data_IF_604425217706
#
_entry.id   IF_604425217706
#
_cell.length_a   1.000
_cell.length_b   1.000
_cell.length_c   1.000
_cell.angle_alpha   90.00
_cell.angle_beta   90.00
_cell.angle_gamma   90.00
#
_symmetry.space_group_name_H-M   'P 1'
#
loop_
_entity.id
_entity.type
_entity.pdbx_description
1 polymer ?
#
# COMPACT_ATOMS: atom_id res chain seq x y z
N UNK A 1 4.88 34.10 -81.34
CA UNK A 1 5.56 33.00 -80.57
C UNK A 1 5.60 33.91 -79.03
N UNK A 2 5.07 32.93 -77.73
CA UNK A 2 5.41 33.05 -76.60
C UNK A 2 4.72 32.27 -75.85
N UNK A 3 5.64 30.89 -75.39
CA UNK A 3 5.22 29.73 -74.75
C UNK A 3 4.83 30.26 -73.26
N UNK A 4 3.84 30.08 -72.64
CA UNK A 4 3.19 29.61 -71.21
C UNK A 4 3.66 28.23 -70.33
N UNK A 5 4.73 28.54 -69.56
CA UNK A 5 4.77 27.35 -68.87
C UNK A 5 4.10 26.91 -67.63
N UNK A 6 3.46 25.54 -67.42
CA UNK A 6 2.57 25.36 -66.22
C UNK A 6 3.50 24.31 -65.91
N UNK A 7 3.97 25.26 -64.63
CA UNK A 7 5.28 25.10 -63.56
C UNK A 7 4.06 23.93 -62.45
N UNK A 8 4.17 22.52 -63.09
CA UNK A 8 3.98 21.43 -61.94
C UNK A 8 4.82 21.02 -60.70
N UNK A 9 4.03 22.02 -59.92
CA UNK A 9 4.68 21.41 -58.35
C UNK A 9 4.45 20.70 -58.06
N UNK A 10 5.20 19.28 -58.10
CA UNK A 10 5.25 17.65 -57.34
C UNK A 10 5.56 18.34 -55.70
N UNK A 11 5.16 18.90 -54.95
CA UNK A 11 5.56 18.70 -53.27
C UNK A 11 5.77 17.26 -52.98
N UNK A 12 6.33 16.33 -52.83
CA UNK A 12 6.68 15.16 -52.08
C UNK A 12 6.59 15.27 -50.95
N UNK A 13 5.78 15.03 -50.18
CA UNK A 13 5.14 14.62 -48.77
C UNK A 13 6.59 13.31 -48.68
N UNK A 14 7.22 13.74 -47.95
CA UNK A 14 8.35 12.10 -47.51
C UNK A 14 7.30 11.84 -46.53
N UNK A 15 6.55 10.79 -45.81
CA UNK A 15 5.63 10.32 -45.09
C UNK A 15 6.88 9.32 -44.17
N UNK A 16 7.63 10.26 -43.02
CA UNK A 16 8.47 9.72 -41.66
C UNK A 16 7.47 8.59 -41.12
N UNK A 17 7.47 7.62 -41.31
CA UNK A 17 6.42 6.51 -40.50
C UNK A 17 7.64 6.34 -39.03
N UNK A 18 7.05 6.62 -38.39
CA UNK A 18 7.44 6.82 -36.69
C UNK A 18 7.15 5.25 -36.21
N UNK A 19 8.16 4.54 -36.37
CA UNK A 19 7.82 2.81 -35.45
C UNK A 19 7.78 3.70 -34.19
N UNK A 20 6.28 3.18 -33.85
CA UNK A 20 5.78 3.31 -32.34
C UNK A 20 6.24 1.60 -32.09
N UNK A 21 6.14 1.89 -30.32
CA UNK A 21 6.28 0.57 -30.04
C UNK A 21 5.02 -0.20 -30.06
N UNK A 22 4.83 -1.61 -30.32
CA UNK A 22 3.60 -1.96 -30.84
C UNK A 22 3.17 -2.74 -29.13
N UNK A 23 3.00 -1.94 -28.47
CA UNK A 23 2.37 -2.29 -26.88
C UNK A 23 1.50 -3.77 -27.27
N UNK A 24 2.15 -4.42 -27.08
CA UNK A 24 1.35 -5.85 -27.15
C UNK A 24 -0.73 -6.02 -26.75
N UNK A 25 -1.31 -5.84 -27.49
CA UNK A 25 -2.75 -6.37 -27.72
C UNK A 25 -3.04 -7.59 -27.15
N UNK A 26 -3.06 -7.80 -25.85
CA UNK A 26 -3.49 -8.75 -25.16
C UNK A 26 -4.74 -9.82 -26.08
N UNK A 27 -4.40 -10.72 -26.83
CA UNK A 27 -5.61 -11.60 -27.25
C UNK A 27 -6.65 -12.01 -26.43
N UNK A 28 -7.67 -11.14 -25.93
CA UNK A 28 -8.64 -11.68 -25.36
C UNK A 28 -9.70 -12.56 -26.24
N UNK A 29 -9.24 -14.05 -26.22
CA UNK A 29 -10.18 -15.00 -27.04
C UNK A 29 -11.29 -15.28 -26.66
N UNK A 30 -12.11 -14.77 -25.27
CA UNK A 30 -13.15 -15.12 -24.63
C UNK A 30 -13.86 -14.53 -24.33
N UNK A 31 -13.46 -12.87 -24.79
CA UNK A 31 -14.07 -11.53 -24.13
C UNK A 31 -13.86 -11.09 -22.76
N UNK A 32 -13.21 -11.90 -22.31
CA UNK A 32 -12.58 -11.61 -20.95
C UNK A 32 -11.23 -11.02 -20.91
N UNK A 33 -10.85 -9.70 -20.40
CA UNK A 33 -9.35 -9.09 -20.75
C UNK A 33 -8.66 -9.06 -19.51
N UNK A 34 -7.61 -9.08 -19.20
CA UNK A 34 -6.91 -8.68 -17.95
C UNK A 34 -5.98 -7.31 -18.53
N UNK A 35 -5.60 -6.89 -17.61
CA UNK A 35 -4.88 -5.58 -17.23
C UNK A 35 -3.82 -5.90 -16.40
N UNK A 36 -2.43 -5.21 -16.56
CA UNK A 36 -1.65 -5.33 -15.75
C UNK A 36 -1.10 -4.42 -15.10
N UNK A 37 -1.00 -3.43 -13.81
CA UNK A 37 -0.88 -2.59 -13.71
C UNK A 37 0.66 -2.60 -12.32
N UNK A 38 2.24 -1.91 -12.47
CA UNK A 38 2.38 -1.36 -13.78
C UNK A 38 2.33 -3.05 -14.93
N UNK A 39 2.38 -2.49 -16.26
CA UNK A 39 2.38 -3.61 -17.34
C UNK A 39 3.92 -4.08 -17.51
N UNK A 40 5.04 -3.11 -16.76
CA UNK A 40 6.54 -3.49 -16.80
C UNK A 40 6.62 -3.64 -15.49
N UNK A 41 7.17 -4.20 -14.86
CA UNK A 41 7.58 -4.60 -12.96
C UNK A 41 8.94 -5.37 -13.17
N UNK A 42 9.71 -5.14 -11.68
CA UNK A 42 10.92 -6.38 -11.26
C UNK A 42 10.59 -7.49 -10.77
N UNK A 43 11.22 -8.65 -10.85
CA UNK A 43 10.70 -9.18 -9.96
C UNK A 43 11.40 -9.13 -8.36
N UNK A 44 9.76 -9.90 -7.86
CA UNK A 44 9.57 -8.82 -6.24
C UNK A 44 8.81 -8.02 -6.14
N UNK A 45 8.44 -7.32 -6.93
CA UNK A 45 7.36 -6.40 -7.41
C UNK A 45 6.34 -6.43 -7.34
N UNK A 46 5.44 -5.53 -6.50
CA UNK A 46 3.82 -5.84 -6.27
C UNK A 46 3.44 -5.71 -7.82
N UNK A 47 2.31 -5.55 -8.48
CA UNK A 47 1.09 -5.37 -9.28
C UNK A 47 -0.04 -5.29 -8.87
N UNK A 48 -1.17 -4.84 -9.95
CA UNK A 48 -2.41 -5.15 -9.43
C UNK A 48 -3.29 -5.58 -10.99
N UNK A 49 -3.58 -6.19 -10.69
CA UNK A 49 -4.57 -7.24 -11.77
C UNK A 49 -6.00 -7.02 -11.60
N UNK A 50 -5.85 -6.40 -13.14
CA UNK A 50 -7.64 -5.72 -13.25
C UNK A 50 -8.26 -6.79 -14.08
N UNK A 51 -9.26 -7.37 -13.73
CA UNK A 51 -10.44 -8.39 -15.19
C UNK A 51 -11.17 -7.69 -15.37
N UNK A 52 -11.71 -7.96 -16.63
CA UNK A 52 -12.83 -7.80 -17.58
C UNK A 52 -13.84 -8.36 -18.16
N UNK A 53 -14.38 -8.67 -18.21
CA UNK A 53 -15.65 -9.58 -18.78
C UNK A 53 -16.13 -10.61 -18.09
N UNK A 54 -16.05 -10.85 -16.74
CA UNK A 54 -16.29 -12.20 -15.93
C UNK A 54 -17.89 -11.47 -15.53
N UNK A 55 -18.77 -12.29 -15.59
CA UNK A 55 -19.85 -12.35 -15.19
C UNK A 55 -20.38 -12.51 -13.47
N UNK A 56 -19.35 -13.41 -12.87
CA UNK A 56 -19.03 -13.52 -11.52
C UNK A 56 -18.61 -12.41 -10.05
N UNK A 57 -18.56 -12.39 -9.01
CA UNK A 57 -17.83 -11.36 -8.45
C UNK A 57 -16.50 -11.80 -7.72
N UNK A 58 -16.04 -13.18 -8.09
CA UNK A 58 -14.80 -13.76 -7.59
C UNK A 58 -14.14 -14.45 -8.69
N UNK A 59 -13.18 -14.59 -8.70
CA UNK A 59 -12.34 -15.72 -9.31
C UNK A 59 -10.41 -15.35 -8.99
N UNK A 60 -9.92 -15.96 -9.89
CA UNK A 60 -8.19 -16.27 -9.45
C UNK A 60 -7.50 -15.81 -10.69
N UNK A 61 -6.79 -15.01 -10.58
CA UNK A 61 -5.93 -15.02 -11.92
C UNK A 61 -4.61 -15.76 -12.06
N UNK A 62 -3.50 -16.38 -12.17
CA UNK A 62 -2.66 -17.85 -12.34
C UNK A 62 -1.72 -16.85 -13.14
N UNK A 63 -0.57 -16.90 -12.94
CA UNK A 63 0.67 -17.05 -13.78
C UNK A 63 1.87 -17.70 -12.91
N UNK A 64 2.93 -18.07 -14.31
CA UNK A 64 4.07 -18.87 -13.75
C UNK A 64 5.09 -17.47 -13.44
N UNK A 65 4.83 -16.01 -13.35
CA UNK A 65 4.93 -14.88 -12.50
C UNK A 65 4.66 -14.65 -11.52
N UNK A 66 3.65 -15.03 -11.01
CA UNK A 66 2.73 -14.76 -9.15
C UNK A 66 3.60 -15.71 -8.11
N UNK A 67 3.94 -15.19 -7.21
CA UNK A 67 4.46 -15.76 -6.11
C UNK A 67 3.11 -17.01 -5.41
N UNK A 68 2.27 -16.61 -5.48
CA UNK A 68 0.51 -17.40 -5.42
C UNK A 68 -0.05 -16.71 -6.94
N UNK A 69 -1.54 -17.54 -6.56
CA UNK A 69 -2.66 -17.10 -7.24
C UNK A 69 -3.08 -15.83 -6.64
N UNK A 70 -3.76 -14.67 -7.91
CA UNK A 70 -3.92 -13.42 -7.27
C UNK A 70 -5.51 -14.00 -7.57
N UNK A 71 -6.51 -13.53 -6.28
CA UNK A 71 -7.42 -13.12 -5.81
C UNK A 71 -8.08 -12.94 -6.25
N UNK A 72 -9.53 -12.45 -7.30
CA UNK A 72 -9.71 -11.13 -7.78
C UNK A 72 -10.98 -11.21 -7.18
N UNK A 73 -12.01 -10.21 -6.52
CA UNK A 73 -13.08 -9.66 -6.04
C UNK A 73 -13.30 -8.61 -6.84
N UNK A 74 -14.91 -8.41 -7.10
CA UNK A 74 -16.07 -7.59 -7.75
C UNK A 74 -16.71 -7.27 -7.12
N UNK A 75 -17.21 -6.02 -7.54
CA UNK A 75 -18.04 -5.50 -6.23
C UNK A 75 -20.17 -6.01 -6.67
N UNK A 76 -20.12 -5.99 -8.31
CA UNK A 76 -21.10 -6.79 -8.83
C UNK A 76 -20.90 -6.98 -10.01
N UNK A 77 -21.44 -8.40 -10.35
CA UNK A 77 -21.10 -9.53 -11.33
C UNK A 77 -21.40 -8.88 -12.54
N UNK A 78 -20.37 -9.21 -14.08
CA UNK A 78 -20.74 -8.64 -14.90
C UNK A 78 -20.41 -7.92 -15.38
N UNK A 79 -20.84 -6.38 -14.91
CA UNK A 79 -20.52 -5.07 -15.01
C UNK A 79 -19.56 -4.23 -15.22
N UNK A 80 -18.66 -4.70 -13.57
CA UNK A 80 -17.40 -4.19 -13.25
C UNK A 80 -16.29 -4.99 -13.35
N UNK A 81 -15.32 -4.29 -13.03
CA UNK A 81 -13.83 -5.35 -13.47
C UNK A 81 -13.78 -5.48 -11.85
N UNK A 82 -12.92 -7.07 -11.94
CA UNK A 82 -12.64 -7.62 -10.74
C UNK A 82 -11.26 -6.74 -10.60
N UNK A 83 -10.64 -6.80 -9.35
CA UNK A 83 -9.43 -6.32 -8.72
C UNK A 83 -8.76 -7.43 -7.78
N UNK A 84 -7.65 -7.85 -8.09
CA UNK A 84 -6.94 -8.38 -6.79
C UNK A 84 -5.15 -8.02 -7.27
N UNK A 85 -4.41 -8.25 -6.07
CA UNK A 85 -3.10 -8.05 -5.74
C UNK A 85 -2.03 -9.29 -6.47
N UNK A 86 -1.12 -8.78 -6.74
CA UNK A 86 0.20 -10.05 -7.15
C UNK A 86 1.35 -9.71 -6.82
N UNK A 87 2.36 -10.63 -6.49
CA UNK A 87 3.79 -10.39 -5.97
C UNK A 87 4.18 -11.25 -7.12
N UNK A 88 5.31 -10.62 -7.93
CA UNK A 88 6.30 -11.23 -8.75
C UNK A 88 7.15 -12.40 -8.06
N UNK A 89 7.19 -13.29 -8.91
CA UNK A 89 8.48 -14.15 -7.76
C UNK A 89 10.29 -13.43 -8.17
N UNK A 90 10.59 -13.17 -6.94
CA UNK A 90 12.16 -13.02 -7.27
C UNK A 90 13.36 -13.20 -7.85
N UNK A 91 12.74 -14.91 -8.32
CA UNK A 91 13.80 -15.47 -8.96
C UNK A 91 13.68 -15.20 -10.48
N UNK A 92 12.61 -14.69 -10.99
CA UNK A 92 11.71 -14.54 -12.71
C UNK A 92 13.46 -14.08 -13.58
N UNK A 93 13.63 -15.04 -14.88
CA UNK A 93 13.91 -14.27 -15.62
C UNK A 93 13.18 -13.39 -16.25
N UNK A 94 13.96 -11.75 -17.07
CA UNK A 94 13.11 -11.20 -18.10
C UNK A 94 12.72 -11.78 -19.28
N UNK A 95 11.04 -11.81 -19.28
CA UNK A 95 10.59 -11.50 -20.39
C UNK A 95 8.74 -11.38 -20.05
N UNK A 96 8.30 -12.05 -20.78
CA UNK A 96 6.83 -11.93 -20.90
C UNK A 96 6.02 -13.15 -20.20
N UNK A 97 5.20 -12.99 -19.21
CA UNK A 97 4.85 -13.81 -18.72
C UNK A 97 3.54 -14.09 -18.93
N UNK A 98 2.23 -14.98 -19.86
CA UNK A 98 0.87 -14.97 -19.58
C UNK A 98 0.47 -14.89 -18.14
N UNK A 99 -0.85 -14.40 -18.04
CA UNK A 99 -2.07 -14.34 -17.35
C UNK A 99 -2.95 -15.36 -17.45
N UNK A 100 -3.69 -16.39 -16.76
CA UNK A 100 -4.84 -16.92 -17.34
C UNK A 100 -5.53 -16.56 -15.74
N UNK A 101 -7.39 -16.55 -15.68
CA UNK A 101 -8.08 -16.25 -15.38
C UNK A 101 -9.20 -17.55 -15.29
N UNK A 102 -9.12 -17.63 -13.99
CA UNK A 102 -10.33 -18.59 -13.38
C UNK A 102 -11.33 -17.67 -12.90
N UNK A 103 -12.94 -17.69 -13.99
CA UNK A 103 -14.13 -16.91 -13.12
C UNK A 103 -14.98 -17.64 -13.84
N UNK A 104 -16.31 -17.59 -13.23
CA UNK A 104 -17.83 -18.36 -13.72
C UNK A 104 -17.70 -19.72 -14.18
N UNK A 105 -16.31 -20.44 -13.18
CA UNK A 105 -16.31 -21.69 -13.22
C UNK A 105 -15.38 -22.92 -14.43
N UNK A 106 -14.94 -21.23 -15.27
CA UNK A 106 -14.30 -21.44 -16.48
C UNK A 106 -12.86 -20.75 -16.35
N UNK A 107 -11.88 -21.59 -17.12
CA UNK A 107 -10.52 -21.12 -16.89
C UNK A 107 -10.56 -20.51 -18.23
N UNK A 108 -10.16 -19.14 -18.56
CA UNK A 108 -9.30 -18.14 -19.87
C UNK A 108 -8.46 -18.03 -19.63
N UNK A 109 -8.13 -18.72 -20.79
CA UNK A 109 -6.14 -19.06 -21.00
C UNK A 109 -5.49 -17.44 -21.51
N UNK A 110 -4.37 -16.95 -21.21
CA UNK A 110 -3.81 -16.00 -22.38
C UNK A 110 -4.61 -15.22 -22.35
N UNK A 111 -5.34 -14.67 -21.55
CA UNK A 111 -6.39 -13.36 -21.19
C UNK A 111 -5.42 -11.72 -20.72
N UNK A 112 -3.98 -12.15 -20.73
CA UNK A 112 -3.38 -10.57 -20.83
C UNK A 112 -1.74 -11.71 -20.46
N UNK A 113 -0.98 -10.24 -20.25
CA UNK A 113 0.59 -10.33 -19.99
C UNK A 113 1.22 -9.49 -19.38
N UNK A 114 2.16 -9.80 -18.29
CA UNK A 114 2.96 -8.86 -17.15
C UNK A 114 4.34 -9.20 -17.92
N UNK A 115 5.14 -8.09 -17.86
CA UNK A 115 6.56 -8.09 -18.42
C UNK A 115 7.21 -7.41 -17.23
N UNK A 116 7.91 -9.05 -17.17
CA UNK A 116 9.60 -8.98 -16.26
C UNK A 116 10.43 -8.36 -16.99
N UNK A 117 11.42 -7.01 -16.00
CA UNK A 117 12.50 -6.73 -16.57
C UNK A 117 13.68 -6.72 -15.34
N UNK A 118 14.62 -7.50 -15.53
CA UNK A 118 15.40 -7.56 -14.24
C UNK A 118 16.30 -6.63 -14.75
N UNK A 119 16.25 -5.36 -13.66
CA UNK A 119 16.88 -4.23 -13.58
C UNK A 119 18.65 -4.68 -13.21
N UNK A 120 19.29 -4.85 -14.35
CA UNK A 120 20.48 -5.12 -13.92
C UNK A 120 21.31 -4.33 -12.68
N UNK A 121 22.09 -4.59 -11.49
CA UNK A 121 22.54 -3.35 -10.47
C UNK A 121 23.37 -3.34 -11.66
N UNK A 122 23.68 -1.63 -11.72
CA UNK A 122 24.59 -0.71 -12.73
C UNK A 122 25.87 -0.66 -11.47
N UNK A 123 24.99 -1.08 -10.46
CA UNK A 123 26.59 -0.91 -9.47
C UNK A 123 27.33 -2.23 -9.29
N UNK A 124 28.33 -2.38 -10.07
CA UNK A 124 29.48 -3.40 -10.29
C UNK A 124 30.05 -2.60 -8.55
N UNK A 125 30.35 -3.34 -7.89
CA UNK A 125 30.57 -2.83 -6.51
C UNK A 125 32.07 -2.80 -7.14
N UNK A 126 32.41 -1.42 -6.92
CA UNK A 126 34.41 -1.14 -7.24
C UNK A 126 34.40 -1.09 -5.38
N UNK A 127 34.00 -0.95 -4.62
CA UNK A 127 34.27 -1.36 -3.55
C UNK A 127 34.93 -2.80 -3.24
N UNK A 128 36.13 -3.09 -3.24
CA UNK A 128 36.78 -4.01 -2.23
C UNK A 128 36.01 -3.59 -0.67
N UNK A 129 35.52 -4.78 -0.23
CA UNK A 129 35.24 -4.95 1.38
C UNK A 129 36.35 -4.13 2.00
N UNK A 130 36.64 -2.53 1.67
CA UNK A 130 37.07 -1.88 3.06
C UNK A 130 37.01 -2.44 4.32
N UNK A 131 37.38 -3.56 5.05
CA UNK A 131 37.08 -3.68 6.21
C UNK A 131 37.15 -2.14 7.19
N UNK A 132 36.01 -1.62 7.68
CA UNK A 132 35.98 -0.42 8.11
C UNK A 132 36.18 -1.49 9.70
N UNK A 133 37.11 -0.24 10.42
CA UNK A 133 37.50 -1.05 11.99
C UNK A 133 35.77 -0.50 12.97
N UNK A 134 35.06 -1.80 13.29
CA UNK A 134 33.93 -1.08 14.18
C UNK A 134 34.51 -0.92 15.28
N UNK A 135 34.46 0.67 15.80
CA UNK A 135 34.85 0.87 17.32
C UNK A 135 34.53 0.23 18.12
N UNK A 136 35.06 -0.44 18.60
CA UNK A 136 34.85 -1.56 20.51
C UNK A 136 35.26 -0.46 21.13
N UNK A 137 34.71 0.69 21.26
CA UNK A 137 34.75 1.54 22.97
C UNK A 137 34.10 0.75 24.15
N UNK A 138 34.62 0.46 24.63
CA UNK A 138 34.07 -0.32 26.19
C UNK A 138 33.24 0.66 26.72
N UNK A 139 31.82 0.14 26.65
CA UNK A 139 30.77 1.15 27.75
C UNK A 139 31.25 1.29 29.10
N UNK A 140 31.77 2.09 30.03
CA UNK A 140 31.59 1.97 31.37
C UNK A 140 30.13 1.54 31.60
N UNK A 141 29.99 -0.02 32.50
CA UNK A 141 28.75 0.11 32.72
C UNK A 141 28.83 0.50 33.96
N UNK A 142 28.18 1.87 34.41
CA UNK A 142 27.75 2.76 35.33
C UNK A 142 27.37 1.42 36.48
N UNK A 143 28.25 1.49 37.53
CA UNK A 143 27.90 1.17 38.72
C UNK A 143 26.39 1.27 39.42
N UNK A 144 25.73 0.16 39.65
CA UNK A 144 24.07 0.75 40.37
C UNK A 144 24.54 1.73 41.57
N UNK A 145 23.64 2.66 41.65
CA UNK A 145 24.06 3.44 42.86
C UNK A 145 22.29 2.81 43.70
N UNK A 146 22.47 2.18 44.51
CA UNK A 146 21.28 2.00 45.24
C UNK A 146 20.53 3.25 45.58
N UNK A 147 18.86 3.43 45.31
CA UNK A 147 18.09 3.87 45.69
C UNK A 147 17.81 3.92 47.31
N UNK A 148 18.54 4.34 48.33
CA UNK A 148 17.43 4.65 49.69
C UNK A 148 15.43 4.51 49.74
N UNK A 149 15.18 3.62 50.59
CA UNK A 149 13.46 3.63 50.46
C UNK A 149 13.18 5.28 50.85
N UNK A 150 11.89 5.18 50.19
CA UNK A 150 10.49 6.59 50.80
C UNK A 150 10.65 7.60 51.10
N UNK A 151 9.44 8.32 50.35
CA UNK A 151 8.29 9.13 50.81
C UNK A 151 7.75 9.22 50.07
N UNK A 152 6.14 8.99 50.22
CA UNK A 152 4.73 8.42 49.62
C UNK A 152 4.46 9.86 48.77
N UNK A 153 3.51 9.43 47.56
CA UNK A 153 2.06 10.26 46.83
C UNK A 153 2.06 11.54 47.40
N UNK A 154 2.65 12.96 46.53
CA UNK A 154 1.52 13.99 46.45
C UNK A 154 1.06 14.10 45.21
N UNK A 155 0.04 14.58 45.15
CA UNK A 155 -0.83 14.27 44.03
C UNK A 155 -0.54 15.35 43.39
N UNK A 156 -0.14 15.80 41.95
CA UNK A 156 -0.58 16.92 40.95
C UNK A 156 0.71 18.05 40.82
N UNK A 157 1.50 17.60 40.06
CA UNK A 157 2.40 18.37 39.07
C UNK A 157 2.93 17.92 38.31
N UNK A 158 2.34 17.71 36.56
CA UNK A 158 3.15 17.08 36.06
C UNK A 158 4.15 17.79 35.23
N UNK A 159 5.58 17.87 36.05
CA UNK A 159 7.33 18.16 35.78
C UNK A 159 7.17 18.06 34.36
N UNK A 160 6.84 18.88 33.35
CA UNK A 160 7.26 18.61 32.16
C UNK A 160 8.70 19.66 32.20
N UNK A 161 9.78 19.30 32.43
CA UNK A 161 11.19 19.89 32.19
C UNK A 161 11.13 20.64 30.60
N UNK A 162 11.58 21.18 30.10
CA UNK A 162 12.11 21.07 28.29
C UNK A 162 11.38 22.09 27.61
N UNK A 163 12.33 23.06 27.93
CA UNK A 163 12.13 24.21 26.92
C UNK A 163 13.33 24.20 25.86
N UNK A 164 13.19 22.88 24.73
CA UNK A 164 14.05 23.00 23.53
C UNK A 164 13.48 22.33 22.83
N UNK A 165 12.68 23.02 21.71
CA UNK A 165 12.36 22.48 20.47
C UNK A 165 11.46 21.51 19.61
N UNK A 166 9.82 21.66 20.20
CA UNK A 166 9.52 20.91 18.46
C UNK A 166 7.96 21.98 18.72
N UNK A 167 8.00 21.43 17.44
CA UNK A 167 6.80 22.58 16.68
C UNK A 167 5.67 22.91 17.36
N UNK A 168 4.93 23.19 16.70
CA UNK A 168 3.23 24.16 17.20
C UNK A 168 2.18 23.21 16.60
N UNK A 169 2.07 22.03 16.14
CA UNK A 169 1.18 21.63 15.89
C UNK A 169 0.83 20.20 17.14
N UNK A 170 1.94 20.22 18.06
CA UNK A 170 1.76 18.96 18.66
C UNK A 170 1.09 19.57 20.10
N UNK A 171 1.08 20.44 20.49
CA UNK A 171 0.52 20.71 21.43
C UNK A 171 -1.09 20.65 21.62
N UNK A 172 -1.35 21.32 20.17
CA UNK A 172 -3.58 21.38 20.06
C UNK A 172 -3.87 19.48 20.28
N UNK A 173 -3.21 18.31 19.35
CA UNK A 173 -3.66 17.44 19.91
C UNK A 173 -3.69 16.98 21.13
N UNK A 174 -2.55 17.43 22.18
CA UNK A 174 -2.32 16.66 23.05
C UNK A 174 -3.58 17.26 24.14
N UNK A 175 -4.13 18.65 24.18
CA UNK A 175 -5.27 19.34 24.59
C UNK A 175 -7.03 18.63 24.06
N UNK A 176 -6.61 18.16 22.72
CA UNK A 176 -7.90 17.57 22.65
C UNK A 176 -8.24 16.40 23.02
N UNK A 177 -7.45 15.48 23.38
CA UNK A 177 -7.65 14.04 24.00
C UNK A 177 -7.98 13.98 25.37
N UNK A 178 -7.37 15.24 26.03
CA UNK A 178 -8.02 15.67 27.44
C UNK A 178 -9.24 15.88 27.65
N UNK A 179 -9.88 16.57 26.99
CA UNK A 179 -11.48 17.12 26.67
C UNK A 179 -11.99 15.39 26.42
N UNK A 180 -11.97 14.81 25.33
CA UNK A 180 -12.68 14.02 25.20
C UNK A 180 -12.29 12.37 26.15
N UNK A 181 -11.33 12.48 27.09
CA UNK A 181 -11.69 11.72 28.12
C UNK A 181 -12.59 12.10 29.23
N UNK A 182 -12.64 13.71 29.66
CA UNK A 182 -13.15 14.07 30.75
C UNK A 182 -14.65 13.85 30.05
N UNK A 183 -15.36 14.23 28.81
CA UNK A 183 -16.52 13.74 28.27
C UNK A 183 -17.02 12.03 28.28
N UNK A 184 -16.12 11.11 28.03
CA UNK A 184 -16.52 10.12 28.09
C UNK A 184 -16.26 9.55 29.46
N UNK A 185 -15.77 10.18 30.23
CA UNK A 185 -15.83 9.54 32.09
C UNK A 185 -16.93 10.50 32.71
N UNK A 186 -17.58 11.57 32.17
CA UNK A 186 -18.52 12.28 33.04
C UNK A 186 -19.66 11.06 31.89
N UNK A 187 -20.01 11.04 30.82
CA UNK A 187 -20.99 10.04 29.93
C UNK A 187 -21.01 8.54 30.88
N UNK A 188 -20.05 7.70 30.71
CA UNK A 188 -19.80 6.66 31.56
C UNK A 188 -20.50 6.98 32.82
N UNK A 189 -20.36 7.76 33.63
CA UNK A 189 -20.61 7.79 35.16
C UNK A 189 -22.17 8.23 34.91
N UNK A 190 -22.28 9.24 34.33
CA UNK A 190 -24.36 9.04 33.96
C UNK A 190 -25.08 7.69 33.95
N UNK A 191 -24.54 6.90 33.10
CA UNK A 191 -24.73 5.18 32.15
C UNK A 191 -25.03 4.64 33.69
N UNK A 192 -23.79 4.81 34.55
CA UNK A 192 -23.43 3.57 35.56
C UNK A 192 -24.96 4.06 36.81
N UNK A 193 -24.89 5.32 36.67
CA UNK A 193 -25.97 6.25 38.03
C UNK A 193 -27.38 6.08 37.25
N UNK A 194 -27.66 5.60 36.28
CA UNK A 194 -29.25 5.11 35.64
C UNK A 194 -29.67 3.83 35.97
N UNK A 195 -28.31 3.17 36.32
CA UNK A 195 -28.46 1.49 36.71
C UNK A 195 -29.01 1.10 38.59
N UNK A 196 -29.11 2.58 38.94
CA UNK A 196 -30.06 2.37 40.30
C UNK A 196 -31.22 2.99 40.32
N UNK A 197 -32.49 2.51 40.12
CA UNK A 197 -33.80 2.93 40.66
C UNK A 197 -34.25 1.37 41.08
N UNK A 198 -33.79 1.58 42.52
CA UNK A 198 -35.12 1.03 43.65
C UNK A 198 -34.06 0.39 45.26
N UNK A 199 -33.47 1.37 45.82
CA UNK A 199 -33.06 0.51 47.12
C UNK A 199 -34.07 1.68 48.37
N UNK A 200 -35.00 1.61 48.59
CA UNK A 200 -36.00 1.33 50.11
C UNK A 200 -35.14 0.80 50.83
N UNK A 201 -35.14 2.07 51.81
CA UNK A 201 -34.56 1.78 53.84
C UNK A 201 -35.18 3.14 54.30
N UNK A 202 -36.15 2.86 54.73
CA UNK A 202 -36.84 3.60 55.62
C UNK A 202 -35.86 3.81 56.90
N UNK A 203 -35.32 5.38 57.14
CA UNK A 203 -34.81 5.38 58.75
C UNK A 203 -35.96 5.84 59.54
N UNK A 204 -36.09 4.85 60.29
CA UNK A 204 -37.24 4.85 61.82
C UNK A 204 -35.66 4.87 62.70
N UNK A 205 -35.98 6.24 63.50
CA UNK A 205 -35.17 6.20 64.53
C UNK A 205 -35.20 5.93 65.85
N UNK A 206 -33.93 5.84 66.51
CA UNK A 206 -34.07 5.80 68.38
C UNK A 206 -34.05 6.76 69.20
N UNK A 207 -35.08 7.51 69.60
CA UNK A 207 -35.20 7.85 71.13
C UNK A 207 -36.14 8.70 71.24
#
# INVERSE_FOLDING_TARGET
MRSGPIALRAAGAALVFVLAPAAGAAHAHDGVRVTVTPSTASPGDDVDVRVEGCKGTTGAAKSRAFTADAELTGRDGGKYPMYGDAVLRSGLDGGTYAVSVTCDGHEHRDAGTVRVERREPTHRPTHEPAHHPTPIAPVRAGGGGAAAFAAPAAPGVAQTAGEDGLGTPYTVLGLGMAAVAAVAVAVRSSRRRTEDPSGRGTHTGAE
#
